data_IF_983568212585
#
_entry.id   IF_983568212585
#
_cell.length_a   1.000
_cell.length_b   1.000
_cell.length_c   1.000
_cell.angle_alpha   90.00
_cell.angle_beta   90.00
_cell.angle_gamma   90.00
#
_symmetry.space_group_name_H-M   'P 1'
#
loop_
_entity.id
_entity.type
_entity.pdbx_description
1 polymer ?
#
# COMPACT_ATOMS: atom_id res chain seq x y z
N UNK A 1 42.82 -7.54 9.43
CA UNK A 1 43.04 -7.49 7.83
C UNK A 1 44.62 -7.94 7.90
N UNK A 2 44.85 -8.72 6.59
CA UNK A 2 46.60 -9.33 6.36
C UNK A 2 46.62 -8.87 4.90
N UNK A 3 47.77 -8.54 4.54
CA UNK A 3 48.06 -8.35 3.53
C UNK A 3 49.24 -9.24 3.00
N UNK A 4 48.36 -10.16 1.52
CA UNK A 4 48.95 -10.95 1.64
C UNK A 4 48.85 -10.97 -0.74
N UNK A 5 49.59 -11.93 -1.24
CA UNK A 5 49.68 -11.66 -3.14
C UNK A 5 50.09 -13.01 -3.15
N UNK A 6 49.71 -13.25 -3.81
CA UNK A 6 49.24 -14.61 -4.89
C UNK A 6 50.80 -14.92 -5.55
N UNK A 7 51.01 -13.57 -6.04
CA UNK A 7 52.50 -13.59 -6.93
C UNK A 7 53.36 -13.33 -6.05
N UNK A 8 53.56 -12.49 -5.05
CA UNK A 8 54.50 -12.36 -4.33
C UNK A 8 55.19 -13.41 -3.30
N UNK A 9 54.00 -13.85 -2.90
CA UNK A 9 53.84 -14.83 -1.43
C UNK A 9 53.06 -15.87 -1.20
N UNK A 10 53.21 -16.63 -2.46
CA UNK A 10 51.93 -17.87 -2.51
C UNK A 10 51.83 -18.86 -1.56
N UNK A 11 53.14 -19.44 -0.64
CA UNK A 11 53.09 -20.31 0.41
C UNK A 11 52.12 -19.46 1.68
N UNK A 12 52.54 -18.23 1.96
CA UNK A 12 52.06 -17.63 3.30
C UNK A 12 50.54 -17.30 2.77
N UNK A 13 50.31 -17.17 1.72
CA UNK A 13 48.51 -16.81 1.27
C UNK A 13 48.39 -18.65 1.30
N UNK A 14 48.59 -19.58 1.35
CA UNK A 14 48.29 -20.86 1.32
C UNK A 14 47.83 -21.13 2.52
N UNK A 15 49.26 -20.73 3.58
CA UNK A 15 48.91 -21.29 5.03
C UNK A 15 48.31 -20.64 5.36
N UNK A 16 47.44 -19.43 5.20
CA UNK A 16 46.21 -18.93 5.80
C UNK A 16 45.04 -18.85 5.46
N UNK A 17 45.16 -19.52 3.96
CA UNK A 17 43.42 -20.16 3.28
C UNK A 17 43.10 -21.57 4.21
N UNK A 18 44.77 -22.51 4.10
CA UNK A 18 44.13 -23.46 4.67
C UNK A 18 43.76 -23.10 5.91
N UNK A 19 44.21 -22.60 7.06
CA UNK A 19 43.04 -22.32 8.66
C UNK A 19 42.03 -22.29 8.30
N UNK A 20 41.47 -20.94 6.81
CA UNK A 20 40.65 -20.71 6.52
C UNK A 20 39.26 -22.22 6.06
N UNK A 21 39.62 -22.44 5.85
CA UNK A 21 39.23 -23.89 4.95
C UNK A 21 39.36 -24.98 6.17
N UNK A 22 40.32 -25.25 7.23
CA UNK A 22 39.80 -26.25 7.88
C UNK A 22 38.65 -25.53 9.08
N UNK A 23 38.02 -24.77 8.92
CA UNK A 23 36.84 -24.38 9.67
C UNK A 23 35.59 -24.99 9.75
N UNK A 24 34.22 -25.59 9.99
CA UNK A 24 33.66 -26.57 9.94
C UNK A 24 32.23 -25.75 9.38
N UNK A 25 32.68 -24.17 10.01
CA UNK A 25 31.62 -23.76 9.60
C UNK A 25 31.28 -23.18 7.75
N UNK A 26 29.94 -23.42 7.22
CA UNK A 26 29.75 -22.76 6.00
C UNK A 26 30.06 -21.71 5.62
N UNK A 27 31.12 -21.45 4.12
CA UNK A 27 32.11 -20.17 3.98
C UNK A 27 31.65 -20.35 2.49
N UNK A 28 32.42 -18.97 2.24
CA UNK A 28 32.39 -18.91 0.85
C UNK A 28 33.47 -17.79 0.90
N UNK A 29 34.69 -18.21 -0.21
CA UNK A 29 35.48 -17.05 -0.44
C UNK A 29 34.88 -16.05 -1.75
N UNK A 30 35.62 -14.87 -1.14
CA UNK A 30 35.08 -14.04 -2.18
C UNK A 30 36.74 -13.18 -2.54
N UNK A 31 37.66 -13.95 -3.74
CA UNK A 31 38.80 -12.53 -3.88
C UNK A 31 38.20 -11.52 -4.83
N UNK A 32 38.89 -10.49 -4.74
CA UNK A 32 39.04 -8.79 -5.01
C UNK A 32 40.26 -8.93 -5.72
N UNK A 33 40.76 -9.29 -6.83
CA UNK A 33 41.95 -8.98 -7.37
C UNK A 33 41.73 -8.46 -9.11
N UNK A 34 42.38 -7.49 -9.59
CA UNK A 34 42.56 -7.01 -11.09
C UNK A 34 44.01 -7.52 -11.73
N UNK A 35 44.04 -7.04 -12.90
CA UNK A 35 45.35 -7.20 -13.79
C UNK A 35 44.94 -9.09 -13.86
N UNK A 36 46.20 -9.17 -13.26
CA UNK A 36 46.44 -10.98 -14.21
C UNK A 36 45.84 -11.95 -13.13
N UNK A 37 44.67 -11.57 -12.74
CA UNK A 37 44.12 -12.32 -11.33
C UNK A 37 44.34 -13.60 -11.13
N UNK A 38 45.52 -14.29 -10.13
CA UNK A 38 46.35 -15.05 -9.92
C UNK A 38 45.18 -15.60 -8.85
N UNK A 39 44.86 -14.84 -7.96
CA UNK A 39 44.54 -14.49 -6.67
C UNK A 39 43.10 -15.89 -7.13
N UNK A 40 41.99 -15.60 -8.04
CA UNK A 40 40.83 -16.32 -8.36
C UNK A 40 40.93 -17.42 -8.34
N UNK A 41 42.25 -17.72 -8.88
CA UNK A 41 42.47 -19.38 -9.33
C UNK A 41 43.06 -20.60 -8.18
N UNK A 42 44.10 -19.17 -8.02
CA UNK A 42 44.72 -20.08 -7.16
C UNK A 42 43.88 -20.91 -5.70
N UNK A 43 43.15 -19.45 -5.18
CA UNK A 43 42.30 -19.71 -4.02
C UNK A 43 41.86 -20.63 -4.25
N UNK A 44 40.53 -21.01 -5.53
CA UNK A 44 39.65 -22.34 -5.94
C UNK A 44 40.35 -23.20 -6.25
N UNK A 45 41.18 -23.59 -6.57
CA UNK A 45 42.82 -24.45 -6.75
C UNK A 45 42.79 -24.73 -5.37
N UNK A 46 42.81 -24.42 -4.15
CA UNK A 46 43.13 -24.72 -2.83
C UNK A 46 42.33 -24.61 -1.78
N UNK A 47 41.08 -24.71 -2.30
CA UNK A 47 39.45 -25.10 -1.19
C UNK A 47 38.72 -25.77 -1.84
N UNK A 48 37.92 -26.67 -1.32
CA UNK A 48 36.51 -27.05 -1.48
C UNK A 48 35.54 -26.54 -1.78
N UNK A 49 35.74 -25.50 -0.89
CA UNK A 49 34.36 -23.93 -0.92
C UNK A 49 34.23 -23.30 -1.69
N UNK A 50 32.93 -22.65 -2.23
CA UNK A 50 33.02 -21.92 -3.20
C UNK A 50 33.74 -20.60 -3.47
N UNK A 51 34.27 -20.41 -4.13
CA UNK A 51 34.73 -19.35 -4.23
C UNK A 51 34.28 -18.06 -5.76
N UNK A 52 34.06 -16.82 -5.56
CA UNK A 52 33.51 -15.69 -6.10
C UNK A 52 34.58 -15.14 -6.33
N UNK A 53 35.22 -14.52 -7.26
CA UNK A 53 35.87 -13.56 -8.22
C UNK A 53 35.27 -12.30 -8.42
N UNK A 54 35.51 -11.51 -7.72
CA UNK A 54 34.92 -9.70 -7.69
C UNK A 54 36.59 -9.10 -8.22
N UNK A 55 36.75 -9.11 -9.32
CA UNK A 55 37.77 -8.42 -9.62
C UNK A 55 36.99 -6.69 -9.77
N UNK A 56 38.07 -5.63 -9.42
CA UNK A 56 37.41 -4.34 -9.27
C UNK A 56 37.78 -3.27 -10.90
N UNK A 57 36.87 -3.14 -11.02
CA UNK A 57 36.54 -2.32 -12.53
C UNK A 57 37.89 -1.86 -12.98
N UNK A 58 38.83 -1.81 -13.76
CA UNK A 58 39.89 -0.83 -14.67
C UNK A 58 39.68 -0.25 -15.80
N UNK A 59 40.17 0.80 -15.89
CA UNK A 59 39.87 1.60 -17.48
C UNK A 59 41.53 1.22 -17.62
N UNK A 60 42.74 1.13 -16.72
CA UNK A 60 44.20 1.33 -17.31
C UNK A 60 44.52 -0.24 -18.58
N UNK A 61 43.69 -1.18 -18.31
CA UNK A 61 43.58 -2.08 -19.28
C UNK A 61 42.64 -2.36 -20.21
N UNK A 62 41.54 -1.22 -20.05
CA UNK A 62 39.94 -1.30 -21.00
C UNK A 62 39.48 -2.34 -20.81
N UNK A 63 39.42 -2.77 -19.72
CA UNK A 63 38.57 -3.86 -19.32
C UNK A 63 39.21 -5.69 -19.58
N UNK A 64 39.95 -5.58 -20.13
CA UNK A 64 40.94 -6.80 -21.01
C UNK A 64 41.22 -7.26 -19.74
N UNK A 65 41.46 -7.13 -18.32
CA UNK A 65 42.02 -7.57 -16.97
C UNK A 65 40.74 -8.86 -16.72
N UNK A 66 39.30 -8.37 -16.94
CA UNK A 66 38.56 -9.26 -16.97
C UNK A 66 38.36 -10.76 -17.45
N UNK A 67 39.30 -11.05 -18.82
CA UNK A 67 39.38 -12.21 -19.19
C UNK A 67 40.23 -13.16 -17.94
N UNK A 68 41.29 -12.65 -17.41
CA UNK A 68 42.45 -13.57 -16.62
C UNK A 68 41.07 -14.40 -15.30
N UNK A 69 40.00 -13.37 -15.00
CA UNK A 69 39.25 -13.80 -14.64
C UNK A 69 38.17 -14.69 -15.04
N UNK A 70 38.13 -14.74 -16.42
CA UNK A 70 36.96 -15.60 -16.77
C UNK A 70 37.82 -16.86 -17.88
N UNK A 71 38.75 -16.63 -17.86
CA UNK A 71 39.70 -17.96 -18.61
C UNK A 71 40.63 -19.00 -17.69
N UNK A 72 39.91 -19.37 -17.05
CA UNK A 72 40.59 -20.44 -15.98
C UNK A 72 41.25 -22.05 -16.81
N UNK A 73 42.44 -22.43 -15.94
CA UNK A 73 42.51 -23.73 -16.41
C UNK A 73 41.70 -25.08 -16.33
N UNK A 74 41.50 -25.94 -16.83
CA UNK A 74 40.38 -26.79 -16.29
C UNK A 74 40.66 -27.22 -14.89
N UNK A 75 39.78 -27.77 -14.18
CA UNK A 75 39.54 -27.97 -12.58
C UNK A 75 39.55 -26.44 -11.51
N UNK A 76 39.75 -25.80 -12.46
CA UNK A 76 39.56 -24.67 -11.31
C UNK A 76 38.20 -23.50 -12.04
N UNK A 77 37.20 -23.33 -10.89
CA UNK A 77 36.00 -22.75 -11.42
C UNK A 77 35.24 -21.70 -10.46
N UNK A 78 36.40 -20.72 -10.25
CA UNK A 78 35.53 -19.72 -9.61
C UNK A 78 34.45 -18.86 -10.15
N UNK A 79 33.30 -18.79 -9.30
CA UNK A 79 32.30 -18.15 -10.15
C UNK A 79 32.86 -16.35 -10.10
N UNK A 80 32.97 -16.04 -11.22
CA UNK A 80 32.97 -14.33 -11.97
C UNK A 80 31.72 -13.29 -11.73
N UNK A 81 31.96 -12.42 -10.98
CA UNK A 81 30.82 -11.56 -10.67
C UNK A 81 31.80 -10.40 -10.88
N UNK A 82 31.29 -9.25 -11.36
CA UNK A 82 31.44 -8.21 -11.59
C UNK A 82 31.09 -7.12 -10.65
N UNK A 83 29.63 -6.96 -10.34
CA UNK A 83 29.28 -6.10 -9.25
C UNK A 83 29.41 -6.54 -7.80
N UNK A 84 30.27 -6.10 -6.73
CA UNK A 84 30.46 -6.34 -5.54
C UNK A 84 29.14 -6.70 -5.29
N UNK A 85 28.06 -6.27 -5.03
CA UNK A 85 26.53 -6.57 -4.71
C UNK A 85 25.99 -8.24 -4.87
N UNK A 86 26.52 -7.88 -6.67
CA UNK A 86 25.91 -9.87 -6.47
C UNK A 86 27.01 -10.40 -6.56
N UNK A 87 28.02 -10.14 -6.33
CA UNK A 87 29.23 -11.26 -6.23
C UNK A 87 28.51 -11.66 -3.89
N UNK A 88 28.17 -10.55 -3.51
CA UNK A 88 27.93 -10.61 -2.24
C UNK A 88 26.10 -11.18 -2.11
N UNK A 89 25.70 -11.00 -2.93
CA UNK A 89 24.15 -11.93 -3.24
C UNK A 89 24.33 -13.24 -3.56
N UNK A 90 25.29 -13.51 -4.28
CA UNK A 90 25.69 -14.81 -4.58
C UNK A 90 26.70 -15.75 -3.40
N UNK A 91 27.08 -14.79 -2.82
CA UNK A 91 27.72 -15.85 -1.12
C UNK A 91 26.24 -15.84 -0.88
N UNK A 92 25.56 -14.72 -0.04
CA UNK A 92 24.50 -15.61 0.43
C UNK A 92 23.62 -16.17 -0.11
N UNK A 93 23.06 -16.70 -1.90
CA UNK A 93 22.40 -17.24 -1.83
C UNK A 93 23.05 -18.64 -1.68
N UNK A 94 24.36 -18.71 -2.02
CA UNK A 94 25.11 -20.58 -1.60
C UNK A 94 24.97 -20.38 0.11
N UNK A 95 25.29 -19.81 1.20
CA UNK A 95 24.59 -20.04 2.41
C UNK A 95 23.45 -19.87 2.68
N UNK A 96 22.43 -19.68 1.80
CA UNK A 96 21.13 -20.05 1.63
C UNK A 96 20.76 -21.26 1.59
N UNK A 97 21.18 -22.18 0.97
CA UNK A 97 21.45 -23.28 1.08
C UNK A 97 21.43 -24.11 2.36
N UNK A 98 21.92 -23.89 3.43
CA UNK A 98 22.01 -24.27 4.81
C UNK A 98 21.40 -23.60 5.82
N UNK A 99 21.18 -22.51 5.48
CA UNK A 99 20.71 -21.39 6.71
C UNK A 99 19.24 -20.98 6.14
N UNK A 100 18.46 -21.27 6.51
CA UNK A 100 17.05 -20.73 6.48
C UNK A 100 16.89 -19.25 6.84
N UNK A 101 17.23 -18.98 7.67
CA UNK A 101 17.50 -17.59 7.76
C UNK A 101 17.50 -16.36 6.75
N UNK A 102 19.01 -17.10 6.32
CA UNK A 102 19.42 -16.12 5.16
C UNK A 102 18.70 -16.53 3.97
N UNK A 103 18.00 -17.38 3.89
CA UNK A 103 17.66 -18.16 2.79
C UNK A 103 16.29 -17.21 2.80
N UNK A 104 15.64 -16.74 4.02
CA UNK A 104 14.22 -15.57 3.93
C UNK A 104 14.91 -14.83 3.68
N UNK A 105 15.86 -13.93 4.48
CA UNK A 105 16.69 -12.61 4.12
C UNK A 105 16.83 -12.11 2.38
N UNK A 106 17.64 -13.52 1.82
CA UNK A 106 17.57 -13.53 0.28
C UNK A 106 16.73 -13.38 -0.73
N UNK A 107 15.41 -13.91 -0.04
CA UNK A 107 13.77 -14.20 -0.59
C UNK A 107 13.56 -12.89 -0.63
N UNK A 108 13.55 -11.74 0.64
CA UNK A 108 13.44 -10.61 1.09
C UNK A 108 13.67 -9.13 0.62
N UNK A 109 15.37 -9.57 0.23
CA UNK A 109 15.91 -9.04 -0.46
C UNK A 109 15.66 -8.77 -2.23
N UNK A 110 15.33 -9.64 -2.96
CA UNK A 110 15.41 -10.28 -4.19
C UNK A 110 13.55 -9.83 -4.45
N UNK A 111 12.82 -9.89 -3.69
CA UNK A 111 11.57 -9.18 -3.85
C UNK A 111 11.57 -8.39 -3.83
N UNK A 112 11.84 -6.68 -2.56
CA UNK A 112 12.32 -6.19 -2.22
C UNK A 112 12.69 -5.18 -4.06
N UNK A 113 14.16 -5.87 -4.64
CA UNK A 113 14.02 -5.18 -5.82
C UNK A 113 13.59 -5.12 -6.61
N UNK A 114 12.58 -6.25 -7.04
CA UNK A 114 11.31 -6.58 -8.19
C UNK A 114 10.40 -5.38 -8.04
N UNK A 115 9.78 -5.30 -6.75
CA UNK A 115 8.79 -4.53 -6.10
C UNK A 115 9.26 -2.89 -6.18
N UNK A 116 10.58 -2.35 -6.24
CA UNK A 116 11.36 -1.51 -6.50
C UNK A 116 10.72 -1.18 -8.25
N UNK A 117 11.26 -1.96 -8.64
CA UNK A 117 10.66 -1.81 -10.34
C UNK A 117 9.51 -1.53 -10.47
N UNK A 118 8.45 -1.98 -10.08
CA UNK A 118 7.07 -1.51 -10.18
C UNK A 118 6.78 0.06 -9.27
N UNK A 119 7.08 0.06 -8.50
CA UNK A 119 7.43 1.46 -7.98
C UNK A 119 7.87 2.50 -8.94
N UNK A 120 9.14 2.16 -9.45
CA UNK A 120 9.79 3.28 -10.04
C UNK A 120 9.05 3.17 -11.41
N UNK A 121 8.34 2.12 -11.76
CA UNK A 121 7.63 2.89 -13.15
C UNK A 121 6.38 3.06 -12.78
N UNK A 122 5.56 2.79 -11.73
CA UNK A 122 4.32 3.43 -11.72
C UNK A 122 4.55 5.67 -11.40
N UNK A 123 6.05 5.63 -10.30
CA UNK A 123 6.21 7.05 -10.15
C UNK A 123 6.63 7.44 -11.93
N UNK A 124 7.08 7.01 -12.80
CA UNK A 124 7.71 7.10 -13.70
C UNK A 124 6.09 7.66 -14.46
N UNK A 125 5.56 6.79 -15.01
CA UNK A 125 4.22 6.75 -15.56
C UNK A 125 2.79 7.82 -15.11
N UNK A 126 2.87 7.71 -14.05
CA UNK A 126 2.44 9.14 -13.38
C UNK A 126 2.72 10.27 -13.31
N UNK A 127 4.19 10.28 -13.40
CA UNK A 127 4.39 11.63 -13.37
C UNK A 127 4.21 12.35 -14.73
N UNK A 128 4.08 11.38 -15.92
CA UNK A 128 3.73 11.84 -17.22
C UNK A 128 2.16 12.76 -17.16
N UNK A 129 1.28 12.36 -15.76
CA UNK A 129 -0.29 12.79 -15.82
C UNK A 129 -0.07 14.16 -14.88
N UNK A 130 1.05 14.57 -14.96
CA UNK A 130 1.46 16.35 -14.13
C UNK A 130 0.49 17.24 -14.86
N UNK A 131 0.74 17.32 -16.06
CA UNK A 131 -0.01 18.71 -16.71
C UNK A 131 -1.30 18.09 -17.38
N UNK A 132 -1.95 17.35 -17.39
CA UNK A 132 -3.56 17.05 -17.39
C UNK A 132 -3.90 17.12 -16.07
N UNK A 133 -3.78 16.68 -14.50
CA UNK A 133 -3.98 16.94 -13.16
C UNK A 133 -3.98 18.74 -12.79
N UNK A 134 -2.91 19.33 -13.85
CA UNK A 134 -2.86 20.75 -13.45
C UNK A 134 -3.77 21.82 -14.24
N UNK A 135 -4.06 21.22 -15.11
CA UNK A 135 -5.20 21.42 -16.44
C UNK A 135 -6.40 21.70 -15.51
N UNK A 136 -6.68 19.88 -14.89
CA UNK A 136 -7.73 20.08 -14.39
C UNK A 136 -8.54 20.57 -13.21
N UNK A 137 -7.34 21.39 -12.20
CA UNK A 137 -7.21 22.25 -10.87
C UNK A 137 -7.17 22.99 -11.44
N UNK A 138 -6.63 23.95 -12.86
CA UNK A 138 -6.68 25.27 -12.68
C UNK A 138 -8.29 25.68 -13.17
N UNK A 139 -9.14 24.91 -13.90
CA UNK A 139 -10.17 25.09 -14.69
C UNK A 139 -11.28 25.37 -13.16
N UNK A 140 -11.48 24.58 -12.15
CA UNK A 140 -11.93 24.65 -10.94
C UNK A 140 -13.07 23.70 -11.46
N UNK A 141 -12.99 22.89 -12.30
CA UNK A 141 -13.80 22.04 -13.17
C UNK A 141 -14.69 20.67 -11.95
N UNK A 142 -14.05 20.58 -11.34
CA UNK A 142 -13.89 19.04 -11.42
C UNK A 142 -15.10 18.65 -9.66
N UNK A 143 -15.08 20.12 -8.52
CA UNK A 143 -16.25 20.00 -7.50
C UNK A 143 -17.43 20.74 -8.42
N UNK A 144 -17.65 21.61 -8.63
CA UNK A 144 -18.73 22.44 -9.21
C UNK A 144 -19.71 21.63 -10.28
N UNK A 145 -19.13 20.97 -11.24
CA UNK A 145 -20.03 20.25 -12.06
C UNK A 145 -20.25 18.81 -11.81
N UNK A 146 -19.73 18.39 -10.61
CA UNK A 146 -20.80 16.62 -10.19
C UNK A 146 -21.67 17.59 -9.68
N UNK A 147 -21.20 18.01 -8.01
CA UNK A 147 -22.50 18.39 -8.05
C UNK A 147 -23.47 19.25 -7.99
N UNK A 148 -23.47 20.14 -9.29
CA UNK A 148 -24.28 20.24 -10.20
C UNK A 148 -25.10 19.66 -11.07
N UNK A 149 -24.18 18.25 -11.52
CA UNK A 149 -25.30 17.34 -12.51
C UNK A 149 -25.79 16.69 -11.67
N UNK A 150 -25.77 16.03 -10.30
CA UNK A 150 -26.14 15.41 -9.48
C UNK A 150 -27.33 16.26 -9.22
N UNK A 151 -27.09 17.25 -8.46
CA UNK A 151 -28.14 18.15 -7.93
C UNK A 151 -29.75 18.85 -9.09
N UNK A 152 -28.89 18.71 -10.41
CA UNK A 152 -29.99 19.07 -11.05
C UNK A 152 -30.70 17.50 -11.85
N UNK A 153 -30.12 16.25 -11.54
CA UNK A 153 -30.37 14.71 -11.39
C UNK A 153 -31.58 15.13 -10.53
N UNK A 154 -31.52 15.51 -9.33
CA UNK A 154 -32.14 15.30 -8.12
C UNK A 154 -33.67 15.80 -8.42
N UNK A 155 -33.17 17.33 -9.06
CA UNK A 155 -34.40 18.31 -9.01
C UNK A 155 -35.58 17.55 -10.65
N UNK A 156 -34.99 16.40 -11.15
CA UNK A 156 -35.86 15.78 -12.37
C UNK A 156 -36.44 14.41 -11.91
N UNK A 157 -36.36 14.14 -10.87
CA UNK A 157 -36.71 13.24 -10.04
C UNK A 157 -36.82 13.22 -8.66
N UNK A 158 -37.49 14.59 -8.27
CA UNK A 158 -37.83 15.41 -7.23
C UNK A 158 -38.80 15.23 -6.53
N UNK A 159 -38.89 14.03 -5.20
CA UNK A 159 -40.01 13.14 -4.61
C UNK A 159 -40.07 11.86 -4.49
N UNK A 160 -39.01 10.72 -5.16
CA UNK A 160 -38.71 9.50 -5.63
C UNK A 160 -37.12 9.04 -4.20
N UNK A 161 -36.45 9.94 -4.69
CA UNK A 161 -34.57 10.11 -3.96
C UNK A 161 -34.40 10.79 -3.46
N UNK A 162 -33.96 10.61 -2.20
CA UNK A 162 -33.21 11.51 -1.21
C UNK A 162 -32.02 11.15 -1.17
N UNK A 163 -31.49 12.51 -1.54
CA UNK A 163 -29.35 12.85 -1.01
C UNK A 163 -29.20 12.99 0.92
N UNK A 164 -28.10 11.81 1.32
CA UNK A 164 -27.53 12.10 2.22
C UNK A 164 -25.77 12.43 1.60
N UNK A 165 -25.73 13.91 1.79
CA UNK A 165 -24.16 14.25 1.96
C UNK A 165 -23.12 13.82 2.64
N UNK A 166 -22.30 13.05 2.56
CA UNK A 166 -21.33 12.49 3.57
C UNK A 166 -19.72 13.56 3.17
N UNK A 167 -18.50 13.31 4.35
CA UNK A 167 -17.74 14.06 3.57
C UNK A 167 -17.04 13.84 2.50
N UNK A 168 -17.25 12.80 1.88
CA UNK A 168 -16.65 12.54 0.57
C UNK A 168 -17.41 11.92 -0.56
N UNK A 169 -18.59 10.48 -0.14
CA UNK A 169 -19.37 10.32 -0.77
C UNK A 169 -20.53 10.82 -0.50
N UNK A 170 -21.74 11.21 -1.42
CA UNK A 170 -23.05 11.39 -1.57
C UNK A 170 -24.35 9.95 -1.97
N UNK A 171 -24.86 10.00 -0.99
CA UNK A 171 -25.86 8.73 -1.17
C UNK A 171 -26.89 9.37 -1.63
N UNK A 172 -27.72 8.51 -2.48
CA UNK A 172 -29.09 8.62 -3.19
C UNK A 172 -29.68 7.45 -2.86
N UNK A 173 -31.25 7.49 -2.34
CA UNK A 173 -31.99 6.56 -1.80
C UNK A 173 -32.90 6.93 -1.50
N UNK A 174 -33.88 5.96 -1.93
CA UNK A 174 -35.68 6.10 -2.07
C UNK A 174 -36.31 5.13 -0.85
N UNK A 175 -37.35 5.50 -0.23
CA UNK A 175 -37.59 4.39 0.34
C UNK A 175 -38.21 3.38 0.20
N UNK A 176 -38.90 2.91 -0.77
CA UNK A 176 -39.27 2.00 -2.08
C UNK A 176 -37.79 1.15 -2.65
N UNK A 177 -37.07 1.28 -2.48
CA UNK A 177 -35.73 0.82 -3.42
C UNK A 177 -35.08 -0.24 -2.29
N UNK A 178 -34.71 -0.93 -2.87
CA UNK A 178 -33.71 -2.21 -1.86
C UNK A 178 -32.23 -1.77 -2.82
N UNK A 179 -32.06 -0.40 -3.19
CA UNK A 179 -30.61 -0.14 -4.14
C UNK A 179 -30.24 1.38 -3.35
N UNK A 180 -29.71 1.61 -3.08
CA UNK A 180 -28.84 2.96 -3.00
C UNK A 180 -27.25 3.44 -3.78
N UNK A 181 -27.38 4.74 -4.44
CA UNK A 181 -26.66 4.80 -5.65
C UNK A 181 -25.54 5.87 -4.50
N UNK A 182 -24.70 5.22 -4.55
CA UNK A 182 -22.85 5.73 -4.23
C UNK A 182 -22.55 6.78 -5.19
N UNK A 183 -22.00 8.18 -4.63
CA UNK A 183 -21.16 9.49 -5.65
C UNK A 183 -20.40 9.44 -4.90
N UNK A 184 -18.73 8.73 -5.18
CA UNK A 184 -17.87 9.53 -4.97
C UNK A 184 -17.23 10.34 -5.48
N UNK A 185 -17.26 11.92 -4.21
CA UNK A 185 -16.69 12.85 -5.20
C UNK A 185 -15.00 13.53 -4.66
N UNK A 186 -14.54 14.20 -5.56
CA UNK A 186 -13.40 14.76 -5.46
C UNK A 186 -13.15 15.58 -4.32
N UNK A 187 -14.10 15.58 -3.32
CA UNK A 187 -13.89 16.28 -1.77
C UNK A 187 -12.80 15.55 -0.77
N UNK A 188 -11.25 16.29 -0.88
CA UNK A 188 -10.61 15.52 -0.06
C UNK A 188 -11.28 16.40 1.71
N UNK A 189 -10.99 15.13 2.48
CA UNK A 189 -11.60 15.85 4.00
C UNK A 189 -10.29 15.36 4.98
N UNK A 190 -9.98 16.32 5.62
CA UNK A 190 -9.23 15.72 6.97
C UNK A 190 -9.33 16.41 8.33
N UNK A 191 -9.68 15.86 9.54
CA UNK A 191 -9.50 17.05 11.08
C UNK A 191 -10.73 17.47 10.96
N UNK A 192 -12.05 16.32 10.20
CA UNK A 192 -13.44 16.99 10.21
C UNK A 192 -13.88 17.98 9.45
N UNK A 193 -12.94 18.36 8.57
CA UNK A 193 -13.70 19.21 7.71
C UNK A 193 -13.00 18.97 5.94
N UNK A 194 -13.88 19.40 5.24
CA UNK A 194 -13.29 19.48 3.89
C UNK A 194 -12.29 20.24 3.54
N UNK A 195 -11.05 20.17 3.29
CA UNK A 195 -9.97 21.25 2.98
C UNK A 195 -9.52 21.65 1.33
N UNK A 196 -9.54 20.48 1.08
CA UNK A 196 -9.50 21.10 -0.99
C UNK A 196 -10.47 19.91 -1.67
N UNK A 197 -10.46 20.12 -2.87
CA UNK A 197 -10.80 19.11 -3.98
C UNK A 197 -9.31 18.78 -4.54
N UNK A 198 -8.99 17.20 -5.15
CA UNK A 198 -8.39 16.73 -5.64
C UNK A 198 -8.85 16.05 -7.15
N UNK A 199 -8.68 16.27 -7.79
CA UNK A 199 -9.05 15.95 -9.11
C UNK A 199 -8.90 14.64 -8.99
N UNK A 200 -10.06 13.85 -9.84
CA UNK A 200 -9.46 12.64 -10.16
C UNK A 200 -10.15 11.66 -8.92
N UNK A 201 -9.56 12.03 -7.96
CA UNK A 201 -9.59 11.58 -6.22
C UNK A 201 -10.83 10.75 -6.72
N UNK A 202 -12.60 10.91 -6.44
CA UNK A 202 -13.52 9.94 -6.59
C UNK A 202 -13.72 9.20 -7.70
N UNK A 203 -12.93 8.85 -8.80
CA UNK A 203 -13.35 8.03 -9.23
C UNK A 203 -11.78 7.02 -9.48
N UNK A 204 -11.00 7.40 -8.73
CA UNK A 204 -9.82 6.48 -8.00
C UNK A 204 -10.23 5.71 -7.12
N UNK A 205 -10.52 6.29 -5.84
CA UNK A 205 -11.48 5.37 -4.52
C UNK A 205 -12.60 4.69 -5.03
N UNK A 206 -13.38 5.26 -6.18
CA UNK A 206 -14.36 4.22 -6.27
C UNK A 206 -13.85 3.12 -7.53
N UNK A 207 -12.95 3.30 -8.40
CA UNK A 207 -12.56 2.16 -8.98
C UNK A 207 -11.57 1.07 -8.28
N UNK A 208 -11.24 1.74 -7.73
CA UNK A 208 -9.97 0.61 -6.52
C UNK A 208 -11.29 -0.07 -5.30
N UNK A 209 -11.97 0.55 -4.91
CA UNK A 209 -12.94 -0.41 -4.11
C UNK A 209 -13.90 -1.23 -4.80
N UNK A 210 -13.85 -0.97 -6.26
CA UNK A 210 -15.01 -1.76 -7.11
C UNK A 210 -13.87 -2.81 -6.96
N UNK A 211 -12.52 -3.14 -7.77
CA UNK A 211 -11.39 -3.61 -7.79
C UNK A 211 -11.69 -4.87 -6.51
N UNK A 212 -11.16 -4.16 -5.58
CA UNK A 212 -10.99 -5.18 -3.93
C UNK A 212 -12.57 -5.90 -4.07
N UNK A 213 -13.81 -5.38 -4.45
CA UNK A 213 -14.88 -5.47 -3.84
C UNK A 213 -15.28 -7.19 -4.65
N UNK A 214 -15.25 -7.11 -5.68
CA UNK A 214 -14.54 -8.05 -7.24
C UNK A 214 -13.73 -9.16 -6.61
N UNK A 215 -12.34 -8.62 -5.87
CA UNK A 215 -11.55 -9.62 -5.77
C UNK A 215 -11.20 -10.22 -4.33
N UNK A 216 -12.82 -10.18 -3.42
CA UNK A 216 -12.67 -10.12 -2.19
C UNK A 216 -14.07 -11.08 -2.13
N UNK A 217 -15.15 -10.94 -3.10
CA UNK A 217 -16.22 -11.76 -3.06
C UNK A 217 -16.33 -13.09 -2.65
N UNK A 218 -15.25 -13.92 -2.49
CA UNK A 218 -14.80 -14.94 -2.25
C UNK A 218 -14.78 -15.42 -0.51
N UNK A 219 -14.38 -14.18 0.03
CA UNK A 219 -14.19 -13.60 1.62
C UNK A 219 -15.14 -13.84 2.44
N UNK A 220 -16.06 -13.00 1.74
CA UNK A 220 -17.36 -12.03 2.31
C UNK A 220 -18.50 -11.41 0.92
N UNK A 221 -19.39 -11.27 0.93
CA UNK A 221 -20.62 -11.14 0.25
C UNK A 221 -20.43 -9.40 0.35
N UNK A 222 -20.71 -8.97 -0.72
CA UNK A 222 -20.28 -7.22 -0.42
C UNK A 222 -21.93 -6.79 -0.75
N UNK A 223 -21.89 -5.41 -0.90
CA UNK A 223 -23.22 -4.56 -1.68
C UNK A 223 -23.06 -4.27 -2.94
N UNK A 224 -22.29 -4.31 -3.76
CA UNK A 224 -22.00 -3.88 -4.64
C UNK A 224 -22.89 -4.31 -5.50
N UNK A 225 -23.43 -3.81 -7.03
CA UNK A 225 -24.07 -4.22 -7.43
C UNK A 225 -23.84 -3.84 -9.19
N UNK A 226 -23.51 -2.51 -9.43
CA UNK A 226 -22.70 -2.37 -10.52
C UNK A 226 -21.60 -1.26 -10.32
N UNK A 227 -21.21 -0.91 -11.24
CA UNK A 227 -20.41 0.81 -11.69
C UNK A 227 -20.42 1.08 -12.86
N UNK A 228 -21.77 2.19 -12.96
CA UNK A 228 -21.91 2.75 -14.41
C UNK A 228 -21.15 3.45 -14.72
N UNK A 229 -20.09 4.44 -13.77
CA UNK A 229 -19.51 5.12 -14.43
C UNK A 229 -18.47 5.50 -13.29
N UNK A 230 -16.77 5.91 -13.45
CA UNK A 230 -15.87 6.05 -12.52
C UNK A 230 -16.30 6.64 -11.04
N UNK A 231 -17.42 7.27 -11.03
CA UNK A 231 -17.75 8.04 -9.54
C UNK A 231 -18.51 7.46 -8.75
N UNK A 232 -19.55 5.99 -9.84
CA UNK A 232 -20.65 5.58 -9.14
C UNK A 232 -20.53 4.25 -8.68
N UNK A 233 -21.33 4.05 -7.76
CA UNK A 233 -21.60 2.33 -7.09
C UNK A 233 -22.97 2.41 -6.78
N UNK A 234 -23.42 1.34 -8.05
CA UNK A 234 -24.60 1.01 -7.22
C UNK A 234 -24.44 -0.01 -6.39
N UNK A 235 -25.14 -0.15 -5.26
CA UNK A 235 -25.08 -1.01 -4.37
C UNK A 235 -26.79 -1.34 -3.97
N UNK A 236 -26.38 -2.88 -3.12
CA UNK A 236 -27.98 -3.00 -2.30
C UNK A 236 -27.73 -2.46 -0.70
N UNK A 237 -28.86 -1.61 -0.52
CA UNK A 237 -29.55 -1.06 0.67
C UNK A 237 -29.27 -2.29 1.58
N UNK A 238 -28.06 -1.97 2.92
CA UNK A 238 -28.31 -2.47 3.98
C UNK A 238 -28.20 -2.09 5.20
N UNK A 239 -28.46 -2.72 6.22
CA UNK A 239 -28.39 -2.04 7.72
C UNK A 239 -27.00 -1.95 8.39
N UNK A 240 -26.51 -0.71 8.38
CA UNK A 240 -25.02 -1.05 8.79
C UNK A 240 -24.77 -0.89 10.21
N UNK A 241 -24.08 -1.95 10.63
CA UNK A 241 -23.69 -1.97 12.24
C UNK A 241 -23.14 -0.68 12.46
N UNK A 242 -23.31 -0.01 13.47
CA UNK A 242 -22.90 1.18 13.92
C UNK A 242 -21.26 0.75 14.43
N UNK A 243 -20.51 0.41 13.95
CA UNK A 243 -19.21 -0.18 14.37
C UNK A 243 -18.43 -0.19 13.34
N UNK A 244 -16.81 0.56 12.92
CA UNK A 244 -16.12 0.62 12.20
C UNK A 244 -14.69 -0.55 12.63
N UNK A 245 -14.29 -1.71 11.96
CA UNK A 245 -13.53 -2.58 11.88
C UNK A 245 -12.36 -1.76 11.59
N UNK A 246 -11.64 -0.98 12.13
CA UNK A 246 -10.66 -0.92 12.16
C UNK A 246 -8.77 -2.04 12.55
N UNK A 247 -8.28 -2.57 10.83
CA UNK A 247 -7.49 -3.23 11.30
C UNK A 247 -6.10 -3.01 11.23
N UNK A 248 -5.33 -3.11 12.02
CA UNK A 248 -3.80 -2.73 11.89
C UNK A 248 -2.73 -3.41 12.06
N UNK A 249 -1.95 -3.68 10.67
CA UNK A 249 -0.80 -4.16 10.73
C UNK A 249 0.89 -3.80 11.54
N UNK A 250 0.27 -2.87 11.56
CA UNK A 250 1.81 -1.83 12.02
C UNK A 250 1.18 -0.39 13.24
N UNK A 251 2.29 -0.44 14.24
CA UNK A 251 2.37 0.42 15.23
C UNK A 251 2.32 2.13 15.16
N UNK A 252 1.28 2.09 14.17
CA UNK A 252 1.73 3.87 13.57
C UNK A 252 0.27 4.83 14.10
N UNK A 253 0.27 5.98 13.11
CA UNK A 253 -0.30 6.99 13.13
C UNK A 253 -0.52 8.02 13.76
N UNK A 254 -1.15 9.53 13.75
CA UNK A 254 -1.01 10.70 14.45
C UNK A 254 -2.42 11.08 14.93
N UNK A 255 -2.88 10.25 15.01
CA UNK A 255 -4.73 11.02 15.20
C UNK A 255 -5.31 10.28 16.42
N UNK A 256 -5.86 10.93 17.49
CA UNK A 256 -6.34 10.53 18.69
C UNK A 256 -6.52 8.96 18.59
N UNK A 257 -7.53 8.41 17.44
CA UNK A 257 -7.56 6.92 17.55
C UNK A 257 -6.65 6.08 17.32
N UNK A 258 -5.64 6.58 17.05
CA UNK A 258 -4.14 5.56 15.91
C UNK A 258 -3.73 4.50 17.19
N UNK A 259 -3.08 4.02 17.08
CA UNK A 259 -2.14 2.65 18.27
C UNK A 259 -0.59 3.66 19.23
N UNK A 260 -0.50 3.96 17.42
CA UNK A 260 0.75 4.77 18.11
C UNK A 260 0.60 6.08 19.22
N UNK A 261 -0.39 6.46 18.80
CA UNK A 261 -0.16 8.17 19.68
C UNK A 261 -0.83 7.69 21.02
N UNK A 262 -2.21 6.14 21.36
CA UNK A 262 -2.08 5.67 22.55
C UNK A 262 -1.17 5.07 23.40
N UNK A 263 -0.40 4.42 22.59
CA UNK A 263 0.83 3.57 23.44
C UNK A 263 1.87 4.72 23.68
N UNK A 264 2.41 5.72 23.27
CA UNK A 264 3.52 6.87 23.31
C UNK A 264 2.70 7.82 24.38
N UNK A 265 1.29 7.69 24.63
CA UNK A 265 0.99 8.29 26.25
C UNK A 265 0.37 7.24 27.11
N UNK A 266 1.26 5.87 27.10
CA UNK A 266 1.29 5.25 28.15
C UNK A 266 0.38 4.20 27.83
N UNK A 267 -0.62 4.42 26.92
CA UNK A 267 -2.05 3.18 26.93
C UNK A 267 -1.21 1.91 26.67
N UNK A 268 -1.42 0.57 27.14
CA UNK A 268 -1.03 -0.53 27.18
C UNK A 268 -1.92 -1.11 27.11
N UNK A 269 -3.57 -1.36 26.96
CA UNK A 269 -4.40 -1.91 27.20
C UNK A 269 -5.12 -1.13 25.98
N UNK A 270 -5.52 -1.78 25.02
CA UNK A 270 -6.14 -0.85 23.74
C UNK A 270 -7.21 -1.75 22.78
N UNK A 271 -8.20 -1.18 22.97
CA UNK A 271 -9.76 -1.63 22.71
C UNK A 271 -9.91 -3.05 23.73
N UNK A 272 -8.99 -3.27 24.51
CA UNK A 272 -9.21 -5.03 25.02
C UNK A 272 -8.09 -5.84 25.04
N UNK A 273 -7.06 -5.17 23.85
CA UNK A 273 -5.70 -6.02 23.40
C UNK A 273 -4.87 -5.43 24.73
N UNK A 274 -4.33 -6.38 25.00
CA UNK A 274 -2.77 -6.43 25.72
C UNK A 274 -1.81 -5.56 25.07
N UNK A 275 -1.13 -4.31 24.71
CA UNK A 275 0.11 -4.38 23.92
C UNK A 275 1.39 -4.97 24.58
N UNK A 276 2.69 -5.28 24.39
CA UNK A 276 3.81 -5.43 24.54
C UNK A 276 4.57 -4.15 25.23
N UNK A 277 5.22 -4.32 25.84
CA UNK A 277 6.07 -3.17 25.90
C UNK A 277 7.44 -3.07 25.11
N UNK A 278 8.28 -2.34 24.90
CA UNK A 278 8.76 -1.45 23.62
C UNK A 278 8.62 -1.30 22.32
N UNK A 279 7.00 -1.31 22.08
CA UNK A 279 6.60 -1.15 20.50
C UNK A 279 7.66 0.45 20.14
N UNK A 280 7.97 0.03 18.92
CA UNK A 280 8.50 1.34 18.28
C UNK A 280 7.39 2.00 17.39
N UNK A 281 7.86 3.29 16.84
CA UNK A 281 6.85 3.35 15.98
C UNK A 281 7.15 2.96 14.71
N UNK A 282 5.89 2.97 13.69
CA UNK A 282 5.98 2.04 12.46
C UNK A 282 6.37 0.99 12.25
N UNK A 283 6.85 0.21 13.43
CA UNK A 283 7.19 -1.35 13.30
C UNK A 283 5.49 -2.33 13.03
N UNK A 284 6.46 -3.42 12.13
CA UNK A 284 4.93 -4.01 11.81
C UNK A 284 4.73 -5.03 13.58
N UNK A 285 3.39 -5.45 13.62
CA UNK A 285 3.02 -6.26 14.97
C UNK A 285 2.87 -7.27 14.63
N UNK A 286 3.34 -7.80 15.87
CA UNK A 286 3.18 -9.36 16.08
C UNK A 286 2.20 -10.58 15.23
N UNK A 287 0.59 -9.65 15.26
CA UNK A 287 -0.26 -10.13 14.41
C UNK A 287 -1.35 -8.79 14.14
N UNK A 288 -2.11 -9.37 12.73
CA UNK A 288 -2.94 -8.06 12.56
C UNK A 288 -4.04 -7.75 13.98
N UNK A 289 -4.70 -6.95 13.99
CA UNK A 289 -4.76 -6.28 15.53
C UNK A 289 -6.04 -5.59 14.89
N UNK A 290 -7.57 -6.31 15.33
CA UNK A 290 -9.15 -5.44 14.97
C UNK A 290 -9.12 -4.59 16.35
N UNK A 291 -9.44 -3.47 16.10
CA UNK A 291 -9.34 -2.43 16.94
C UNK A 291 -10.81 -1.30 16.80
N UNK A 292 -11.57 -1.85 17.30
CA UNK A 292 -12.72 -1.34 16.64
C UNK A 292 -13.04 0.46 17.30
N UNK A 293 -14.00 1.07 16.15
CA UNK A 293 -14.47 2.16 16.53
C UNK A 293 -15.71 2.71 16.62
N UNK A 294 -16.82 3.09 17.35
CA UNK A 294 -18.23 3.72 17.05
C UNK A 294 -18.20 4.79 16.77
N UNK A 295 -19.09 5.27 16.18
CA UNK A 295 -19.60 6.38 15.52
C UNK A 295 -20.20 7.19 16.73
N UNK A 296 -19.36 8.02 17.20
CA UNK A 296 -20.28 9.59 18.20
C UNK A 296 -20.37 10.44 17.66
N UNK A 297 -21.13 11.48 18.34
CA UNK A 297 -21.81 12.63 17.71
C UNK A 297 -20.37 13.64 18.16
N UNK A 298 -19.17 13.24 18.69
CA UNK A 298 -17.96 13.31 19.04
C UNK A 298 -16.65 13.09 18.61
N UNK A 299 -16.53 12.27 17.41
CA UNK A 299 -15.41 11.66 16.79
C UNK A 299 -15.79 10.02 17.11
N UNK A 300 -14.82 9.35 16.75
CA UNK A 300 -15.10 8.21 16.83
C UNK A 300 -14.13 7.60 18.08
N UNK A 301 -15.20 7.06 18.75
CA UNK A 301 -14.20 6.65 19.64
C UNK A 301 -13.81 4.97 20.18
N UNK A 302 -12.51 4.66 20.77
CA UNK A 302 -12.22 3.51 20.47
C UNK A 302 -12.85 2.31 21.53
N UNK A 303 -13.24 1.72 21.55
CA UNK A 303 -14.09 0.73 22.46
C UNK A 303 -13.44 -0.70 22.06
N UNK A 304 -13.77 -1.73 22.79
CA UNK A 304 -13.32 -2.93 23.35
C UNK A 304 -14.62 -4.13 22.67
N UNK A 305 -14.00 -5.20 22.28
CA UNK A 305 -15.56 -6.46 22.01
C UNK A 305 -16.30 -6.34 23.37
N UNK A 306 -15.89 -6.30 24.22
CA UNK A 306 -16.86 -6.93 25.59
C UNK A 306 -17.57 -5.10 25.67
N UNK A 307 -17.08 -3.95 25.34
CA UNK A 307 -18.31 -3.05 25.70
C UNK A 307 -19.27 -2.57 24.72
N UNK A 308 -18.81 -3.10 23.29
CA UNK A 308 -19.81 -3.05 22.01
C UNK A 308 -20.82 -4.18 22.26
N UNK A 309 -20.66 -5.22 22.90
CA UNK A 309 -21.41 -6.36 23.43
C UNK A 309 -22.79 -5.68 24.93
N UNK A 310 -22.02 -5.20 26.09
CA UNK A 310 -22.31 -4.53 26.92
C UNK A 310 -23.39 -3.18 26.40
N UNK A 311 -23.05 -2.40 25.64
CA UNK A 311 -23.32 -1.67 25.19
C UNK A 311 -25.00 -2.19 23.98
N UNK A 312 -24.86 -3.04 23.94
CA UNK A 312 -26.06 -3.96 22.87
C UNK A 312 -26.20 -2.98 21.21
N UNK A 313 -24.71 -3.07 21.04
CA UNK A 313 -24.48 -2.49 20.05
C UNK A 313 -24.45 -3.37 18.56
N UNK A 314 -23.95 -4.57 18.87
CA UNK A 314 -23.87 -5.92 18.16
C UNK A 314 -23.98 -7.08 19.20
N UNK A 315 -24.35 -8.08 18.49
CA UNK A 315 -24.14 -9.14 18.99
C UNK A 315 -22.59 -9.95 18.97
N UNK A 316 -22.54 -10.66 19.99
CA UNK A 316 -21.31 -11.65 20.21
C UNK A 316 -20.92 -12.23 19.05
N UNK A 317 -21.91 -12.97 18.27
CA UNK A 317 -21.67 -14.00 17.15
C UNK A 317 -21.72 -12.75 15.89
N UNK A 318 -22.42 -11.82 15.95
CA UNK A 318 -22.13 -10.84 14.75
C UNK A 318 -20.76 -10.15 14.76
N UNK A 319 -20.37 -9.85 15.72
CA UNK A 319 -19.38 -9.06 15.82
C UNK A 319 -17.89 -9.73 15.56
N UNK A 320 -17.86 -11.32 15.91
CA UNK A 320 -16.96 -12.80 15.85
C UNK A 320 -16.54 -13.13 14.41
N UNK A 321 -17.98 -12.54 13.74
CA UNK A 321 -17.90 -12.76 12.12
C UNK A 321 -17.55 -11.54 11.68
N UNK A 322 -17.77 -10.91 11.80
CA UNK A 322 -17.22 -9.07 10.75
C UNK A 322 -15.85 -9.51 11.62
N UNK A 323 -15.11 -9.54 12.94
CA UNK A 323 -13.84 -9.06 13.19
C UNK A 323 -13.29 -10.31 12.24
N UNK A 324 -13.93 -11.84 11.93
CA UNK A 324 -13.22 -12.42 11.01
C UNK A 324 -13.33 -12.23 9.71
N UNK A 325 -13.98 -12.07 9.21
CA UNK A 325 -13.90 -11.24 7.76
C UNK A 325 -13.26 -9.97 7.77
N UNK A 326 -13.33 -8.97 8.43
CA UNK A 326 -11.93 -7.88 8.37
C UNK A 326 -10.50 -8.34 8.56
N UNK A 327 -10.29 -9.26 9.68
CA UNK A 327 -8.59 -10.23 9.33
C UNK A 327 -8.41 -10.08 8.21
N UNK A 328 -9.30 -11.58 7.33
CA UNK A 328 -9.17 -11.95 5.93
C UNK A 328 -9.05 -11.14 5.54
N UNK A 329 -10.19 -10.84 5.03
CA UNK A 329 -9.70 -9.21 4.52
C UNK A 329 -8.41 -8.16 4.20
N UNK A 330 -7.99 -8.19 5.47
CA UNK A 330 -6.94 -7.34 5.52
C UNK A 330 -6.02 -8.46 5.46
N UNK A 331 -5.80 -9.55 5.15
CA UNK A 331 -4.50 -10.81 5.31
C UNK A 331 -4.20 -10.43 3.89
N UNK A 332 -5.70 -11.03 3.08
CA UNK A 332 -5.77 -10.50 1.81
C UNK A 332 -5.44 -9.63 0.82
N UNK A 333 -5.53 -8.60 1.61
CA UNK A 333 -4.57 -7.21 1.44
C UNK A 333 -3.48 -6.89 1.22
N UNK A 334 -3.31 -7.19 2.62
CA UNK A 334 -1.91 -6.94 2.51
C UNK A 334 -1.08 -8.03 1.70
N UNK A 335 -1.24 -9.23 1.55
CA UNK A 335 -0.85 -10.09 0.15
C UNK A 335 -0.55 -9.82 -0.94
N UNK A 336 -1.82 -9.13 -1.48
CA UNK A 336 -1.88 -8.81 -2.82
C UNK A 336 -1.09 -7.16 -3.10
N UNK A 337 -1.24 -6.12 -1.56
CA UNK A 337 -0.23 -5.17 -1.84
C UNK A 337 1.19 -5.07 -1.84
N UNK A 338 1.44 -6.68 -1.12
CA UNK A 338 2.86 -6.40 -1.32
C UNK A 338 3.02 -7.08 -2.67
N UNK A 339 2.63 -8.11 -3.34
CA UNK A 339 3.19 -8.60 -4.90
C UNK A 339 2.87 -7.22 -5.72
N UNK A 340 2.20 -6.05 -5.56
CA UNK A 340 1.82 -4.73 -6.05
C UNK A 340 2.86 -3.66 -5.80
N UNK A 341 4.40 -3.52 -4.56
CA UNK A 341 5.28 -3.08 -4.27
C UNK A 341 4.61 -2.30 -2.92
N UNK A 342 3.60 -2.41 -2.57
CA UNK A 342 3.15 -1.68 -1.48
C UNK A 342 2.90 -2.34 0.05
N UNK A 343 2.40 -1.66 0.95
CA UNK A 343 2.31 -2.10 2.36
C UNK A 343 1.27 -1.39 2.84
N UNK A 344 0.00 -2.52 2.87
CA UNK A 344 -1.00 -2.24 3.84
C UNK A 344 -0.68 -2.22 4.66
N UNK A 345 -1.11 -1.11 5.67
CA UNK A 345 -0.61 -0.36 7.17
C UNK A 345 -1.68 -0.64 8.13
N UNK A 346 -2.87 -0.48 7.77
CA UNK A 346 -4.14 -0.77 8.69
C UNK A 346 -5.04 -0.16 7.79
N UNK A 347 -6.07 -0.37 8.00
CA UNK A 347 -7.68 0.09 6.93
C UNK A 347 -8.34 -0.15 7.94
N UNK A 348 -10.45 0.59 6.91
CA UNK A 348 -11.48 0.45 8.35
C UNK A 348 -12.49 -0.14 7.59
N UNK A 349 -13.43 -1.48 7.68
CA UNK A 349 -14.11 -1.82 7.16
C UNK A 349 -15.60 -1.69 7.91
N UNK A 350 -16.66 -1.60 7.05
CA UNK A 350 -17.96 -1.70 7.65
C UNK A 350 -18.60 -2.34 7.49
N UNK A 351 -19.58 -3.03 7.91
CA UNK A 351 -20.49 -4.29 7.43
C UNK A 351 -22.14 -4.02 8.07
N UNK A 352 -22.75 -4.54 7.26
CA UNK A 352 -23.93 -4.31 7.11
C UNK A 352 -25.21 -5.50 7.15
N UNK A 353 -26.26 -5.71 7.49
CA UNK A 353 -26.86 -6.62 7.17
C UNK A 353 -28.02 -6.43 5.83
N UNK A 354 -27.81 -7.25 5.22
CA UNK A 354 -28.91 -7.34 3.97
C UNK A 354 -30.34 -7.63 4.26
N UNK A 355 -31.13 -7.21 3.43
CA UNK A 355 -32.43 -7.20 3.15
C UNK A 355 -32.97 -9.23 3.36
N UNK A 356 -31.54 -10.51 3.88
CA UNK A 356 -31.90 -11.26 3.49
C UNK A 356 -31.24 -11.96 5.26
N UNK A 357 -30.80 -10.71 6.16
CA UNK A 357 -30.59 -10.98 7.24
C UNK A 357 -28.49 -11.30 7.35
N UNK A 358 -28.20 -11.59 6.05
CA UNK A 358 -26.59 -12.16 5.73
C UNK A 358 -25.62 -10.59 6.22
N UNK A 359 -24.70 -11.35 6.29
CA UNK A 359 -23.72 -9.68 6.88
C UNK A 359 -22.81 -9.42 5.55
N UNK A 360 -22.45 -8.31 5.58
CA UNK A 360 -22.15 -8.02 3.84
C UNK A 360 -20.92 -6.84 4.28
N UNK A 361 -19.99 -7.06 3.35
CA UNK A 361 -19.18 -6.00 3.31
C UNK A 361 -20.09 -5.00 2.33
N UNK A 362 -20.08 -3.47 3.32
CA UNK A 362 -20.55 -2.29 2.71
C UNK A 362 -19.45 -1.03 2.05
N UNK A 363 -19.77 0.17 1.95
CA UNK A 363 -18.91 1.19 1.94
C UNK A 363 -17.90 1.40 0.97
N UNK A 364 -16.84 1.62 1.12
CA UNK A 364 -15.12 1.18 0.65
C UNK A 364 -14.22 0.74 1.57
N UNK A 365 -13.50 -0.25 0.38
CA UNK A 365 -12.66 -1.30 0.74
C UNK A 365 -11.06 -0.85 0.22
N UNK A 366 -10.09 -0.53 0.48
CA UNK A 366 -8.65 -0.42 0.72
C UNK A 366 -8.20 0.77 -0.06
N UNK A 367 -8.92 1.38 0.14
CA UNK A 367 -8.52 2.75 -0.94
C UNK A 367 -7.56 3.61 0.02
N UNK A 368 -6.82 4.93 -0.52
CA UNK A 368 -6.37 5.62 0.15
C UNK A 368 -6.79 6.25 1.52
N UNK A 369 -8.31 6.74 0.76
CA UNK A 369 -8.88 7.20 2.12
C UNK A 369 -9.48 6.96 3.46
N UNK A 370 -9.78 4.95 3.29
CA UNK A 370 -10.28 4.18 4.04
C UNK A 370 -8.75 3.68 5.00
N UNK A 371 -7.87 3.35 4.22
CA UNK A 371 -6.35 2.66 4.36
C UNK A 371 -5.17 3.30 4.17
N UNK A 372 -3.78 3.55 4.96
CA UNK A 372 -2.39 3.51 4.74
C UNK A 372 -2.10 2.58 4.20
N UNK A 373 -1.44 3.62 3.36
CA UNK A 373 -0.46 2.75 2.18
C UNK A 373 1.08 3.65 2.07
N UNK A 374 2.44 2.31 2.78
CA UNK A 374 3.72 2.58 2.24
C UNK A 374 3.84 2.18 0.89
N UNK A 375 5.09 3.22 0.47
CA UNK A 375 5.77 2.18 -0.68
C UNK A 375 6.68 1.28 0.29
N UNK A 376 6.32 0.07 0.10
CA UNK A 376 7.68 -1.38 0.03
C UNK A 376 8.97 -0.82 0.25
N UNK A 377 9.31 -0.56 -0.99
CA UNK A 377 11.05 -0.57 -1.55
C UNK A 377 11.94 0.60 -0.57
N UNK A 378 10.92 1.90 0.27
CA UNK A 378 11.97 2.51 1.30
C UNK A 378 11.26 2.47 2.64
N UNK A 379 10.64 1.74 2.55
CA UNK A 379 10.13 0.86 4.47
C UNK A 379 11.49 0.72 5.27
N UNK A 380 12.07 -0.04 5.09
CA UNK A 380 12.89 -0.61 5.87
C UNK A 380 14.08 0.37 6.17
N UNK A 381 14.82 0.83 4.68
CA UNK A 381 15.61 1.90 5.06
C UNK A 381 15.13 3.21 5.63
N UNK A 382 14.28 3.50 5.42
CA UNK A 382 13.48 4.70 6.47
C UNK A 382 13.82 4.52 7.62
N UNK A 383 12.76 3.15 8.45
CA UNK A 383 12.69 2.97 9.62
C UNK A 383 13.63 2.69 10.41
N UNK A 384 15.13 1.78 9.65
CA UNK A 384 16.20 1.79 9.92
C UNK A 384 17.24 3.46 10.42
N UNK A 385 16.99 4.17 9.63
CA UNK A 385 17.24 6.03 9.45
C UNK A 385 16.51 6.32 10.36
N UNK A 386 15.88 6.04 11.47
CA UNK A 386 14.57 6.87 12.11
C UNK A 386 13.99 7.72 11.52
N UNK A 387 13.58 7.41 10.26
CA UNK A 387 12.56 8.46 9.11
C UNK A 387 11.25 7.73 9.26
N UNK A 388 10.06 8.74 9.08
CA UNK A 388 8.68 7.87 8.53
C UNK A 388 8.46 7.46 7.38
N UNK A 389 7.65 6.17 7.19
CA UNK A 389 7.86 5.81 6.03
C UNK A 389 6.87 6.48 4.65
N UNK A 390 7.28 6.34 3.72
CA UNK A 390 6.95 6.67 2.62
C UNK A 390 5.18 6.34 1.88
N UNK A 391 4.33 7.55 2.49
CA UNK A 391 2.65 7.67 2.07
C UNK A 391 2.36 7.43 0.82
N UNK A 392 1.67 7.24 0.30
CA UNK A 392 0.70 7.52 -0.81
C UNK A 392 -0.58 7.92 -0.77
N UNK A 393 -0.79 7.90 0.62
CA UNK A 393 -2.30 8.31 0.63
C UNK A 393 -2.80 9.80 1.26
N UNK A 394 -3.49 10.43 1.70
CA UNK A 394 -3.81 11.93 2.63
C UNK A 394 -3.13 12.16 3.70
N UNK A 395 -1.86 10.87 4.04
CA UNK A 395 -0.91 11.55 5.09
C UNK A 395 -0.17 12.98 4.89
N UNK A 396 0.03 13.06 3.08
CA UNK A 396 0.47 14.13 2.31
C UNK A 396 0.02 15.91 2.84
N UNK A 397 -1.41 15.32 2.87
CA UNK A 397 -1.92 16.70 3.02
C UNK A 397 -2.21 16.92 4.74
N UNK A 398 -2.62 15.97 5.30
CA UNK A 398 -2.30 16.18 6.91
C UNK A 398 -1.14 16.68 7.72
N UNK A 399 0.19 15.75 7.30
CA UNK A 399 1.19 16.52 7.74
C UNK A 399 1.41 18.18 7.23
N UNK A 400 1.07 18.55 6.00
CA UNK A 400 1.11 20.08 5.60
C UNK A 400 0.22 20.87 6.43
N UNK A 401 -0.63 20.79 6.57
CA UNK A 401 -2.33 21.48 7.37
C UNK A 401 -1.37 21.42 8.67
N UNK A 402 -0.85 20.70 9.69
CA UNK A 402 -0.11 20.66 10.79
C UNK A 402 0.41 21.16 11.14
N UNK A 403 1.97 21.68 9.81
CA UNK A 403 2.90 22.23 9.55
C UNK A 403 2.69 23.68 9.63
N UNK A 404 1.67 24.28 9.20
CA UNK A 404 1.46 25.62 8.59
C UNK A 404 -0.13 25.98 9.76
N UNK A 405 -0.95 25.19 10.05
CA UNK A 405 -1.93 25.80 10.91
C UNK A 405 -2.14 24.98 12.11
N UNK A 406 -3.30 25.18 13.41
CA UNK A 406 -3.85 24.83 13.74
C UNK A 406 -5.29 23.88 12.97
N UNK A 407 -5.63 23.08 12.44
CA UNK A 407 -6.59 22.49 11.62
C UNK A 407 -7.95 22.38 12.51
N UNK A 408 -7.92 22.13 13.75
CA UNK A 408 -8.58 22.04 14.38
C UNK A 408 -9.61 22.90 15.28
N UNK A 409 -8.46 24.79 15.36
CA UNK A 409 -8.89 25.41 16.04
C UNK A 409 -9.27 27.19 15.25
N UNK A 410 -8.39 26.94 14.34
CA UNK A 410 -8.58 28.10 13.07
C UNK A 410 -9.61 27.73 12.68
N UNK A 411 -10.51 29.35 12.38
CA UNK A 411 -11.72 29.22 11.73
C UNK A 411 -11.78 29.29 10.29
N UNK A 412 -10.27 29.63 9.57
CA UNK A 412 -9.96 29.82 8.24
C UNK A 412 -8.81 29.26 8.47
N UNK A 413 -8.80 28.12 7.64
CA UNK A 413 -7.71 27.61 6.96
C UNK A 413 -6.82 27.94 5.60
N UNK A 414 -5.63 27.97 5.50
CA UNK A 414 -4.87 28.47 4.48
C UNK A 414 -4.94 27.16 3.34
N UNK A 415 -5.16 27.77 2.29
CA UNK A 415 -5.69 27.23 0.88
C UNK A 415 -4.37 26.10 0.50
N UNK A 416 -4.58 24.60 0.36
CA UNK A 416 -3.49 24.01 0.38
C UNK A 416 -2.89 24.61 -1.55
N UNK A 417 -1.27 24.62 -1.54
CA UNK A 417 -0.58 24.64 -2.93
C UNK A 417 -1.03 23.76 -3.74
N UNK A 418 -1.34 24.66 -4.93
CA UNK A 418 -1.17 23.72 -6.33
C UNK A 418 -0.82 22.64 -6.31
N UNK A 419 0.20 22.70 -6.13
CA UNK A 419 1.49 21.48 -5.85
C UNK A 419 1.31 20.60 -5.49
N UNK A 420 0.77 20.59 -3.97
CA UNK A 420 0.42 19.83 -3.13
C UNK A 420 -0.89 18.68 -3.73
N UNK A 421 -2.17 20.00 -3.80
CA UNK A 421 -2.78 18.99 -4.96
C UNK A 421 -2.66 18.30 -6.11
N UNK A 422 -2.07 18.61 -6.86
CA UNK A 422 -1.28 17.74 -8.05
C UNK A 422 -0.58 16.40 -7.47
N UNK A 423 -0.04 16.73 -6.50
CA UNK A 423 0.95 15.41 -5.97
C UNK A 423 -0.22 14.19 -5.10
N UNK A 424 -0.83 15.09 -4.55
CA UNK A 424 -2.02 14.02 -3.84
C UNK A 424 -2.84 13.45 -4.90
N UNK A 425 -3.37 14.11 -5.71
CA UNK A 425 -4.10 13.46 -7.01
C UNK A 425 -3.37 12.33 -7.71
N UNK A 426 -1.79 12.64 -8.24
CA UNK A 426 -0.96 11.83 -8.77
C UNK A 426 -0.79 10.57 -7.95
N UNK A 427 -0.35 10.50 -6.66
CA UNK A 427 -0.50 9.86 -5.95
C UNK A 427 -1.41 8.36 -5.79
N UNK A 428 -2.37 9.26 -5.68
CA UNK A 428 -4.10 8.24 -5.73
C UNK A 428 -3.91 7.39 -7.04
N UNK A 429 -4.01 8.06 -8.22
CA UNK A 429 -3.98 8.02 -9.21
C UNK A 429 -2.67 6.31 -9.63
N UNK A 430 -1.28 6.50 -8.74
CA UNK A 430 -0.42 5.68 -8.81
C UNK A 430 -0.82 4.72 -7.74
N UNK A 431 -1.49 4.85 -6.69
CA UNK A 431 -1.78 3.82 -5.95
C UNK A 431 -2.99 2.76 -6.87
N UNK A 432 -3.52 3.63 -7.73
CA UNK A 432 -4.62 2.84 -8.83
C UNK A 432 -4.24 1.85 -9.72
N UNK A 433 -2.83 2.59 -10.00
CA UNK A 433 -2.51 1.70 -11.17
C UNK A 433 -1.47 0.54 -10.73
N UNK A 434 -1.25 1.25 -9.40
CA UNK A 434 -0.20 0.48 -8.75
C UNK A 434 -1.10 -1.18 -8.33
N UNK A 435 -2.14 -1.05 -8.09
CA UNK A 435 -3.09 -2.19 -7.21
C UNK A 435 -4.06 -2.99 -7.99
N UNK A 436 -4.23 -2.04 -9.16
CA UNK A 436 -4.84 -2.70 -10.11
C UNK A 436 -3.95 -3.19 -11.28
N UNK A 437 -2.81 -2.83 -11.43
CA UNK A 437 -1.87 -2.82 -12.65
C UNK A 437 -2.44 -2.45 -14.25
N UNK A 438 -4.21 -1.42 -14.20
CA UNK A 438 -4.54 -0.86 -15.33
C UNK A 438 -3.88 0.44 -15.63
N UNK A 439 -4.04 1.23 -16.95
CA UNK A 439 -3.59 2.45 -16.55
C UNK A 439 -4.70 3.36 -16.10
N UNK A 440 -4.55 4.21 -15.55
CA UNK A 440 -5.55 5.18 -15.26
C UNK A 440 -6.11 6.18 -16.48
N UNK A 441 -7.52 6.31 -16.70
CA UNK A 441 -7.88 6.99 -17.57
C UNK A 441 -8.48 8.29 -17.29
N UNK A 442 -7.26 9.46 -17.81
CA UNK A 442 -7.53 10.75 -17.49
C UNK A 442 -8.41 11.30 -18.48
N UNK A 443 -9.48 10.69 -19.28
CA UNK A 443 -10.50 11.09 -19.55
C UNK A 443 -11.73 11.43 -19.02
N UNK A 444 -11.39 10.44 -18.13
CA UNK A 444 -12.77 10.26 -17.03
C UNK A 444 -12.23 11.64 -15.75
N UNK A 445 -13.58 11.41 -15.11
CA UNK A 445 -15.06 11.82 -15.60
C UNK A 445 -15.56 13.10 -15.97
N UNK A 446 -16.25 13.22 -17.38
CA UNK A 446 -16.96 14.55 -17.90
C UNK A 446 -18.39 14.35 -17.21
N UNK A 447 -18.84 15.43 -16.48
CA UNK A 447 -20.10 15.92 -15.90
C UNK A 447 -21.06 15.14 -16.52
N UNK A 448 -21.52 15.70 -17.71
CA UNK A 448 -22.03 14.86 -19.13
C UNK A 448 -22.47 13.64 -19.15
N UNK A 449 -21.73 12.86 -18.64
CA UNK A 449 -21.78 11.58 -18.87
C UNK A 449 -22.49 10.82 -17.05
N UNK A 450 -22.09 11.15 -16.10
CA UNK A 450 -22.60 11.25 -15.01
C UNK A 450 -24.14 10.84 -15.25
N UNK A 451 -24.90 11.89 -15.77
CA UNK A 451 -26.36 11.97 -15.84
C UNK A 451 -26.65 11.12 -16.86
N UNK A 452 -26.18 10.63 -17.76
CA UNK A 452 -26.40 9.28 -18.43
C UNK A 452 -26.08 8.15 -17.79
N UNK A 453 -25.25 7.90 -17.04
CA UNK A 453 -25.08 6.89 -16.28
C UNK A 453 -26.05 6.40 -14.75
N UNK A 454 -26.52 7.32 -15.33
CA UNK A 454 -27.42 7.31 -13.13
C UNK A 454 -28.99 7.11 -13.81
N UNK A 455 -29.40 8.06 -14.67
CA UNK A 455 -30.63 8.32 -15.46
C UNK A 455 -31.55 6.91 -15.63
N UNK A 456 -31.41 5.86 -16.38
CA UNK A 456 -31.78 4.48 -15.93
C UNK A 456 -31.97 3.51 -14.83
N UNK A 457 -30.74 4.09 -13.97
CA UNK A 457 -31.03 3.77 -12.31
C UNK A 457 -31.91 3.95 -11.15
N UNK A 458 -32.12 5.56 -11.53
CA UNK A 458 -33.23 6.44 -10.95
C UNK A 458 -34.59 6.22 -11.39
N UNK A 459 -34.74 5.70 -12.71
CA UNK A 459 -36.12 5.55 -13.40
C UNK A 459 -36.50 4.25 -13.02
N UNK A 460 -35.81 3.18 -12.61
CA UNK A 460 -36.16 2.16 -12.23
C UNK A 460 -35.72 1.05 -13.61
N UNK A 461 -35.21 1.50 -14.63
CA UNK A 461 -34.92 0.44 -15.84
C UNK A 461 -33.57 -0.05 -16.06
N UNK A 462 -32.95 0.13 -14.46
CA UNK A 462 -30.98 -0.05 -14.70
C UNK A 462 -31.04 -1.19 -15.10
N UNK A 463 -30.07 -1.89 -15.82
CA UNK A 463 -29.81 -3.46 -15.75
C UNK A 463 -28.23 -3.75 -15.74
N UNK A 464 -28.25 -4.66 -14.96
CA UNK A 464 -26.37 -5.42 -14.99
C UNK A 464 -25.77 -5.33 -16.16
N UNK A 465 -26.12 -5.11 -17.62
CA UNK A 465 -25.68 -4.61 -18.37
C UNK A 465 -24.73 -3.47 -18.65
N UNK A 466 -24.80 -2.33 -17.96
CA UNK A 466 -24.29 -1.25 -17.93
C UNK A 466 -23.00 -1.12 -17.47
N UNK A 467 -22.26 -2.09 -16.98
CA UNK A 467 -20.83 -2.07 -15.76
C UNK A 467 -20.19 -1.89 -16.82
N UNK A 468 -19.10 -0.47 -16.25
CA UNK A 468 -18.05 -0.25 -16.64
C UNK A 468 -16.86 -1.40 -15.81
N UNK A 469 -16.72 -2.24 -15.91
CA UNK A 469 -15.61 -3.07 -15.94
C UNK A 469 -14.73 -2.95 -16.85
N UNK A 470 -13.69 -1.98 -16.94
CA UNK A 470 -13.04 -1.83 -18.03
C UNK A 470 -11.82 -2.94 -17.27
N UNK A 471 -12.07 -4.19 -18.48
CA UNK A 471 -11.19 -4.87 -18.53
C UNK A 471 -10.76 -5.33 -19.63
N UNK A 472 -9.41 -4.86 -20.43
CA UNK A 472 -9.10 -5.34 -21.79
C UNK A 472 -7.86 -6.31 -21.24
#
# INVERSE_FOLDING_TARGET
MRILSAHKVPTRLLEVVSRYEADPRPKVYISVAGRSNALSGLLDGAVVSPVIACPPPSDAFGGADVFSSLRMPGGIAPVVSLDPGNAALTAAKILAIQDPLVRERVRAFQKANRDRLYVDDAEVATSEYIPEIEAATGERRVLVSTDEALSALLQQHAGAWRKKQGKVRDQFYAEQSEQVILVTTDRQSAFDRVLAAVPYKGAVLNLVSAWWFRHTEHIVPNHVIAVPHPNVTIAKRCEPFPIEFVVRGYATGSTSTSLWKNYERGVREYCGIKLPENLRKNQKLWTNLVTPTTKEDIGDALVSRQEIIDRGLMTAADFDTCAEYALRLFDFGQRVASEHGLILVDTKYEFGRDAQGRICLIDEIHTPDSSRYWLATSYEERITSGKEPENIDKEILRLWYRDHCDPYKDEKLPEAPLELIVELSRRYIQLYEMITWEKFDLRLPWPSELQAALGPWLSGQGTMANVIVSSK
#
